data_IF_834084550164
#
_entry.id   IF_834084550164
#
_cell.length_a   1.000
_cell.length_b   1.000
_cell.length_c   1.000
_cell.angle_alpha   90.00
_cell.angle_beta   90.00
_cell.angle_gamma   90.00
#
_symmetry.space_group_name_H-M   'P 1'
#
loop_
_entity.id
_entity.type
_entity.pdbx_description
1 polymer ?
#
# COMPACT_ATOMS: atom_id res chain seq x y z
N UNK A 1 1.46 23.70 -16.86
CA UNK A 1 1.84 24.64 -15.60
C UNK A 1 3.03 23.97 -14.48
N UNK A 2 4.27 24.73 -14.31
CA UNK A 2 5.07 24.14 -13.47
C UNK A 2 4.87 24.21 -11.88
N UNK A 3 5.69 22.93 -11.16
CA UNK A 3 5.83 22.81 -10.32
C UNK A 3 5.51 24.02 -9.02
N UNK A 4 5.12 23.58 -7.93
CA UNK A 4 4.64 23.76 -6.76
C UNK A 4 6.22 23.74 -6.29
N UNK A 5 7.33 23.97 -6.23
CA UNK A 5 8.40 23.84 -5.22
C UNK A 5 8.21 24.47 -4.02
N UNK A 6 7.76 24.55 -2.86
CA UNK A 6 7.78 25.09 -1.78
C UNK A 6 6.50 25.18 -0.42
N UNK A 7 5.27 24.92 -1.12
CA UNK A 7 4.09 25.51 -0.29
C UNK A 7 3.73 24.28 0.40
N UNK A 8 4.34 24.83 1.88
CA UNK A 8 3.25 23.85 2.84
C UNK A 8 1.56 23.82 3.14
N UNK A 9 1.36 22.69 3.19
CA UNK A 9 0.07 22.68 3.16
C UNK A 9 -0.39 21.90 4.25
N UNK A 10 -1.48 22.61 4.80
CA UNK A 10 -2.17 21.42 5.85
C UNK A 10 -2.31 20.18 5.41
N UNK A 11 -1.95 19.11 6.55
CA UNK A 11 -2.04 17.89 6.46
C UNK A 11 -3.67 17.41 6.89
N UNK A 12 -4.55 16.64 6.36
CA UNK A 12 -5.68 16.40 6.59
C UNK A 12 -5.53 15.17 7.72
N UNK A 13 -6.51 15.40 8.64
CA UNK A 13 -6.51 13.94 9.57
C UNK A 13 -6.13 12.87 9.12
N UNK A 14 -5.91 12.23 10.20
CA UNK A 14 -5.06 10.76 9.83
C UNK A 14 -6.07 9.64 9.18
N UNK A 15 -7.68 10.29 9.80
CA UNK A 15 -8.76 9.24 9.72
C UNK A 15 -9.36 9.14 8.03
N UNK A 16 -9.07 10.61 7.29
CA UNK A 16 -8.97 11.22 5.95
C UNK A 16 -7.88 10.01 5.40
N UNK A 17 -6.76 9.86 5.27
CA UNK A 17 -5.47 9.00 4.70
C UNK A 17 -5.77 7.46 5.00
N UNK A 18 -6.33 6.92 6.23
CA UNK A 18 -7.06 5.65 6.99
C UNK A 18 -8.05 5.44 6.02
N UNK A 19 -9.29 6.20 5.78
CA UNK A 19 -10.52 5.70 4.43
C UNK A 19 -9.50 6.03 3.01
N UNK A 20 -8.52 6.86 2.86
CA UNK A 20 -7.90 6.59 1.56
C UNK A 20 -7.13 5.38 1.38
N UNK A 21 -6.58 4.95 2.04
CA UNK A 21 -5.65 3.73 2.59
C UNK A 21 -6.93 2.41 1.90
N UNK A 22 -7.41 2.60 2.98
CA UNK A 22 -8.90 1.42 3.51
C UNK A 22 -9.22 1.11 1.48
N UNK A 23 -9.49 2.10 0.73
CA UNK A 23 -10.04 2.06 -0.61
C UNK A 23 -9.07 1.49 -1.47
N UNK A 24 -7.88 1.41 -1.23
CA UNK A 24 -6.85 0.92 -1.90
C UNK A 24 -6.71 -0.52 -1.37
N UNK A 25 -7.05 -1.12 -0.61
CA UNK A 25 -6.93 -2.25 -0.37
C UNK A 25 -7.69 -3.93 -1.05
N UNK A 26 -6.92 -4.28 -1.75
CA UNK A 26 -7.52 -4.98 -2.93
C UNK A 26 -9.25 -6.31 -2.21
N UNK A 27 -10.08 -5.51 -2.78
CA UNK A 27 -11.46 -6.29 -2.22
C UNK A 27 -11.53 -7.93 -2.61
N UNK A 28 -11.33 -7.77 -3.92
CA UNK A 28 -10.89 -9.03 -4.83
C UNK A 28 -9.84 -9.78 -4.60
N UNK A 29 -9.29 -10.63 -3.69
CA UNK A 29 -8.16 -11.00 -3.59
C UNK A 29 -8.35 -12.55 -4.06
N UNK A 30 -7.66 -13.12 -5.46
CA UNK A 30 -8.52 -14.54 -6.04
C UNK A 30 -7.66 -15.94 -4.64
N UNK A 31 -8.63 -16.54 -4.44
CA UNK A 31 -8.34 -18.29 -3.68
C UNK A 31 -7.42 -18.72 -3.88
N UNK A 32 -6.88 -18.44 -5.14
CA UNK A 32 -5.59 -19.08 -5.80
C UNK A 32 -4.81 -18.59 -6.94
N UNK A 33 -3.48 -18.76 -6.62
CA UNK A 33 -2.38 -17.89 -7.76
C UNK A 33 -1.34 -18.64 -7.55
N UNK A 34 -0.31 -19.28 -8.65
CA UNK A 34 0.94 -19.74 -8.40
C UNK A 34 2.15 -18.78 -7.66
N UNK A 35 2.35 -19.23 -6.55
CA UNK A 35 3.13 -18.36 -5.92
C UNK A 35 4.92 -18.74 -6.48
N UNK A 36 5.74 -17.42 -6.30
CA UNK A 36 6.82 -17.81 -6.08
C UNK A 36 7.90 -18.55 -5.29
N UNK A 37 8.85 -19.54 -6.07
CA UNK A 37 9.19 -20.64 -4.98
C UNK A 37 9.62 -20.19 -4.14
N UNK A 38 9.99 -19.12 -3.54
CA UNK A 38 10.72 -18.81 -2.48
C UNK A 38 9.78 -18.51 -0.99
N UNK A 39 8.45 -18.52 -0.96
CA UNK A 39 7.64 -18.48 -0.12
C UNK A 39 6.66 -19.93 0.09
N UNK A 40 7.50 -21.23 -0.70
CA UNK A 40 7.21 -22.50 0.11
C UNK A 40 7.87 -23.15 1.39
N UNK A 41 8.59 -22.11 1.77
CA UNK A 41 9.35 -22.35 3.21
C UNK A 41 8.79 -22.09 3.92
N UNK A 42 7.61 -21.03 3.67
CA UNK A 42 6.69 -20.21 4.37
C UNK A 42 5.74 -20.96 5.12
N UNK A 43 5.24 -21.69 4.79
CA UNK A 43 3.72 -22.55 4.69
C UNK A 43 3.11 -23.25 3.29
N UNK A 44 2.21 -23.90 3.65
CA UNK A 44 1.39 -24.29 2.31
C UNK A 44 0.96 -23.43 1.34
N UNK A 45 1.15 -23.17 0.45
CA UNK A 45 -0.05 -22.61 -0.76
C UNK A 45 -0.91 -22.07 -0.50
N UNK A 46 -2.16 -22.95 0.45
CA UNK A 46 -3.40 -22.92 0.47
C UNK A 46 -3.38 -21.81 2.19
N UNK A 47 -2.64 -22.20 3.18
CA UNK A 47 -2.37 -21.25 4.19
C UNK A 47 -1.50 -20.24 3.95
N UNK A 48 -0.73 -19.79 2.66
CA UNK A 48 -1.01 -18.63 2.17
C UNK A 48 -1.36 -17.81 1.83
N UNK A 49 -2.30 -18.59 1.18
CA UNK A 49 -3.73 -17.72 0.36
C UNK A 49 -4.65 -17.02 1.33
N UNK A 50 -5.14 -18.15 2.31
CA UNK A 50 -6.20 -17.91 3.43
C UNK A 50 -5.21 -16.86 4.34
N UNK A 51 -3.88 -16.77 4.46
CA UNK A 51 -3.07 -15.55 5.24
C UNK A 51 -3.02 -14.36 4.95
N UNK A 52 -3.31 -14.60 3.28
CA UNK A 52 -3.28 -13.38 2.89
C UNK A 52 -4.62 -12.59 2.77
N UNK A 53 -5.26 -13.18 2.87
CA UNK A 53 -7.05 -12.78 3.29
C UNK A 53 -7.06 -12.27 4.40
N UNK A 54 -6.46 -13.51 5.41
CA UNK A 54 -7.17 -12.98 6.79
C UNK A 54 -6.50 -11.59 7.07
N UNK A 55 -5.09 -11.14 6.51
CA UNK A 55 -4.28 -9.64 6.41
C UNK A 55 -4.93 -8.49 6.07
N UNK A 56 -5.92 -8.48 4.66
CA UNK A 56 -6.45 -8.09 4.30
C UNK A 56 -7.94 -7.76 5.36
N UNK A 57 -8.26 -8.65 5.63
CA UNK A 57 -8.80 -7.98 6.62
C UNK A 57 -8.86 -7.80 8.08
N UNK A 58 -7.73 -7.79 8.11
CA UNK A 58 -6.98 -7.07 9.49
C UNK A 58 -6.60 -5.96 9.13
N UNK A 59 -5.82 -5.67 7.98
CA UNK A 59 -6.05 -4.18 7.44
C UNK A 59 -7.36 -3.17 7.63
N UNK A 60 -8.44 -3.77 6.76
CA UNK A 60 -9.60 -3.34 7.54
C UNK A 60 -9.90 -3.16 8.91
N UNK A 61 -9.88 -3.43 9.91
CA UNK A 61 -10.07 -3.31 11.28
C UNK A 61 -8.93 -2.31 11.57
N UNK A 62 -7.64 -2.34 10.86
CA UNK A 62 -6.77 -1.49 11.14
C UNK A 62 -7.18 0.00 10.83
N UNK A 63 -7.32 0.15 9.64
CA UNK A 63 -8.14 1.44 9.15
C UNK A 63 -9.00 1.93 9.83
N UNK A 64 -10.58 1.14 10.03
CA UNK A 64 -11.35 1.19 10.85
C UNK A 64 -10.97 2.11 12.29
N UNK A 65 -9.46 1.84 13.60
CA UNK A 65 -9.43 1.96 13.99
C UNK A 65 -8.59 3.34 14.01
N UNK A 66 -8.06 3.68 12.77
CA UNK A 66 -7.43 4.76 12.42
C UNK A 66 -8.30 5.98 12.42
N UNK A 67 -9.74 5.63 11.32
CA UNK A 67 -10.63 6.64 11.22
C UNK A 67 -11.50 7.14 12.70
N UNK A 68 -11.24 6.55 13.64
CA UNK A 68 -12.27 6.42 14.67
C UNK A 68 -11.04 7.67 15.66
N UNK A 69 -9.88 6.53 16.09
CA UNK A 69 -9.07 6.89 17.25
C UNK A 69 -7.68 7.47 16.46
N UNK A 70 -7.96 7.71 15.53
CA UNK A 70 -6.44 8.34 15.03
C UNK A 70 -5.56 9.40 15.00
N UNK A 71 -6.57 10.44 15.89
CA UNK A 71 -6.52 11.46 16.41
C UNK A 71 -5.56 11.24 17.43
N UNK A 72 -5.55 10.51 18.33
CA UNK A 72 -4.73 10.20 19.40
C UNK A 72 -3.30 10.09 19.21
N UNK A 73 -2.65 9.65 17.84
CA UNK A 73 -1.29 8.86 17.39
C UNK A 73 -0.95 10.07 16.41
N UNK A 74 -1.83 11.04 15.64
CA UNK A 74 -1.58 11.62 14.34
C UNK A 74 -2.09 13.00 14.62
N UNK A 75 -1.63 14.55 14.84
CA UNK A 75 -2.04 15.57 14.56
C UNK A 75 -1.79 16.01 13.13
N UNK A 76 -2.65 16.52 12.61
CA UNK A 76 -2.42 17.36 11.53
C UNK A 76 -1.92 17.95 11.57
N UNK A 77 -0.52 18.54 10.72
CA UNK A 77 0.47 19.58 10.79
C UNK A 77 0.77 19.85 9.01
N UNK A 78 1.60 21.15 9.10
CA UNK A 78 2.05 21.99 8.02
C UNK A 78 3.16 21.07 7.45
N UNK A 79 3.21 20.44 6.11
CA UNK A 79 3.74 19.69 5.90
C UNK A 79 4.16 19.77 4.02
N UNK A 80 5.33 19.59 3.33
CA UNK A 80 5.49 20.06 2.27
C UNK A 80 4.89 18.44 1.36
N UNK A 81 4.87 17.42 2.41
CA UNK A 81 4.29 16.11 1.63
C UNK A 81 3.14 15.94 2.48
N UNK A 82 1.28 15.87 2.10
CA UNK A 82 0.79 15.38 2.31
C UNK A 82 0.04 14.21 3.12
N UNK A 83 1.14 13.30 2.01
CA UNK A 83 0.92 11.97 2.28
C UNK A 83 1.77 11.58 3.28
N UNK A 84 2.29 12.01 3.75
CA UNK A 84 3.78 11.78 4.90
C UNK A 84 3.13 11.82 6.72
N UNK A 85 2.72 10.47 6.86
CA UNK A 85 1.89 10.62 8.04
C UNK A 85 3.23 9.11 8.82
N UNK A 86 4.26 10.16 9.53
CA UNK A 86 5.11 9.08 10.42
C UNK A 86 4.89 7.96 10.91
N UNK A 87 3.26 8.62 11.92
CA UNK A 87 2.70 7.21 12.50
C UNK A 87 2.68 6.10 11.79
N UNK A 88 2.00 6.15 10.51
CA UNK A 88 1.50 4.85 9.38
C UNK A 88 2.71 4.74 8.92
N UNK A 89 3.78 5.09 8.80
CA UNK A 89 5.22 4.97 8.36
C UNK A 89 6.14 3.87 9.28
N UNK A 90 5.64 4.28 10.51
CA UNK A 90 6.41 3.37 11.15
C UNK A 90 5.55 2.39 12.02
N UNK A 91 4.82 2.40 12.09
CA UNK A 91 3.72 1.06 11.47
C UNK A 91 3.37 0.60 10.55
N UNK A 92 3.72 0.46 9.93
CA UNK A 92 4.29 -0.42 8.38
C UNK A 92 5.93 -1.33 8.87
N UNK A 93 6.47 0.01 9.38
CA UNK A 93 7.81 -0.79 9.67
C UNK A 93 7.81 -1.84 10.91
N UNK A 94 7.04 -1.83 11.62
CA UNK A 94 7.11 -2.51 12.81
C UNK A 94 6.65 -3.86 12.12
N UNK A 95 5.27 -3.74 11.46
CA UNK A 95 4.51 -5.00 10.98
C UNK A 95 5.57 -6.01 10.27
N UNK A 96 6.60 -5.23 9.56
CA UNK A 96 7.58 -5.56 8.54
C UNK A 96 8.18 -6.50 9.58
N UNK A 97 9.05 -5.71 10.48
CA UNK A 97 9.25 -6.33 11.38
C UNK A 97 9.15 -7.56 12.35
N UNK A 98 7.82 -7.55 12.87
CA UNK A 98 7.16 -8.81 13.35
C UNK A 98 6.86 -9.66 12.36
N UNK A 99 6.79 -9.69 11.15
CA UNK A 99 6.44 -10.78 10.10
C UNK A 99 7.56 -11.21 9.23
N UNK A 100 8.58 -10.65 9.18
CA UNK A 100 10.27 -10.22 8.81
C UNK A 100 10.75 -11.54 9.66
N UNK A 101 10.89 -10.97 10.72
CA UNK A 101 12.05 -11.55 11.88
C UNK A 101 11.04 -12.61 12.68
N UNK A 102 9.88 -12.84 12.32
CA UNK A 102 9.37 -13.72 13.68
C UNK A 102 9.30 -15.20 12.51
N UNK A 103 9.83 -15.95 13.58
CA UNK A 103 9.09 -17.30 13.10
C UNK A 103 8.45 -17.97 13.03
N UNK A 104 7.49 -18.79 12.68
CA UNK A 104 5.98 -19.11 12.60
C UNK A 104 6.14 -20.64 13.54
N UNK A 105 5.83 -21.18 14.16
CA UNK A 105 6.06 -21.82 15.09
C UNK A 105 4.74 -23.25 14.50
N UNK A 106 5.19 -24.30 15.14
CA UNK A 106 5.07 -25.28 14.21
C UNK A 106 3.62 -25.84 13.59
N UNK A 107 2.35 -24.98 14.67
CA UNK A 107 1.09 -25.39 14.19
C UNK A 107 0.45 -23.99 13.65
N UNK A 108 1.48 -22.47 13.50
CA UNK A 108 1.64 -21.88 12.31
C UNK A 108 0.31 -20.93 13.42
N UNK A 109 0.23 -20.47 14.74
CA UNK A 109 -0.49 -19.83 15.03
C UNK A 109 -0.03 -18.57 16.09
N UNK A 110 1.42 -18.80 15.74
CA UNK A 110 2.11 -17.73 16.85
C UNK A 110 3.68 -17.72 15.66
N UNK A 111 4.09 -16.21 16.12
CA UNK A 111 5.43 -15.41 15.45
C UNK A 111 5.86 -15.64 17.05
N UNK A 112 7.20 -16.13 17.25
CA UNK A 112 8.20 -15.83 18.04
C UNK A 112 8.93 -15.04 17.56
N UNK A 113 9.39 -13.82 17.91
CA UNK A 113 10.19 -12.64 17.58
C UNK A 113 11.56 -12.56 17.88
N UNK A 114 12.39 -12.74 18.21
CA UNK A 114 14.00 -12.14 19.16
C UNK A 114 14.34 -11.23 19.12
N UNK A 115 13.80 -10.56 18.04
CA UNK A 115 14.24 -8.97 17.15
C UNK A 115 13.42 -7.75 16.54
N UNK A 116 13.20 -6.75 16.94
CA UNK A 116 12.35 -5.45 16.43
C UNK A 116 13.36 -4.37 15.94
N UNK A 117 13.82 -4.97 14.86
CA UNK A 117 14.91 -3.68 13.89
C UNK A 117 14.59 -2.22 14.88
N UNK A 118 13.28 -2.07 14.20
CA UNK A 118 12.98 -0.92 14.72
C UNK A 118 12.71 -0.19 15.85
N UNK A 119 12.92 -1.07 17.00
CA UNK A 119 13.14 -0.97 18.39
C UNK A 119 14.12 -0.71 19.09
N UNK A 120 15.19 -1.72 18.31
CA UNK A 120 16.75 -2.10 19.08
C UNK A 120 17.92 -1.46 18.26
N UNK A 121 17.42 -1.48 17.21
CA UNK A 121 18.83 -1.17 16.32
C UNK A 121 19.60 0.28 17.04
N UNK A 122 20.73 0.75 16.83
CA UNK A 122 21.59 1.75 17.10
C UNK A 122 21.39 2.93 16.51
N UNK A 123 19.95 2.90 15.38
CA UNK A 123 19.47 4.25 15.31
C UNK A 123 18.10 3.53 14.78
N UNK A 124 17.18 3.56 15.80
CA UNK A 124 15.95 3.05 15.86
C UNK A 124 15.06 3.68 15.14
N UNK A 125 14.37 2.89 14.24
CA UNK A 125 12.95 3.85 13.32
C UNK A 125 11.86 4.32 14.53
N UNK A 126 11.76 3.52 15.19
CA UNK A 126 10.52 4.47 16.40
C UNK A 126 11.86 4.35 17.68
N UNK A 127 11.24 5.73 18.22
CA UNK A 127 12.08 6.27 19.60
C UNK A 127 11.57 5.22 20.38
N UNK A 128 12.31 5.05 21.94
CA UNK A 128 12.06 4.14 22.79
C UNK A 128 10.43 4.84 23.87
N UNK A 129 10.37 5.68 23.64
CA UNK A 129 9.10 6.90 24.18
C UNK A 129 7.91 6.19 23.49
N UNK A 130 7.92 5.96 22.09
CA UNK A 130 6.92 5.26 21.43
C UNK A 130 6.39 4.06 21.32
N UNK A 131 7.30 3.32 21.50
CA UNK A 131 7.78 1.74 21.22
C UNK A 131 6.22 1.11 21.85
N UNK A 132 6.30 1.19 22.81
CA UNK A 132 4.84 0.66 23.25
C UNK A 132 3.56 1.36 23.28
N UNK A 133 3.39 2.33 22.59
CA UNK A 133 2.33 3.20 21.74
C UNK A 133 1.56 2.50 20.76
N UNK A 134 2.83 1.75 19.75
CA UNK A 134 2.43 1.23 18.60
C UNK A 134 2.11 -0.67 19.30
N UNK A 135 3.12 -1.01 19.90
CA UNK A 135 2.07 -2.59 20.52
C UNK A 135 0.87 -2.21 20.83
N UNK A 136 0.66 -1.34 21.35
CA UNK A 136 -0.70 -1.24 22.21
C UNK A 136 -2.30 -0.68 21.31
N UNK A 137 -1.40 -0.13 19.88
CA UNK A 137 -2.14 0.62 18.93
C UNK A 137 -2.74 -1.64 18.28
N UNK A 138 -1.70 -1.97 17.97
CA UNK A 138 -1.57 -3.25 17.60
C UNK A 138 -2.41 -3.80 18.41
N UNK A 139 -2.38 -4.26 19.56
CA UNK A 139 -3.46 -4.80 20.35
C UNK A 139 -5.00 -4.78 20.62
N UNK A 140 -5.19 -3.07 20.46
CA UNK A 140 -6.06 -2.24 19.85
C UNK A 140 -6.68 -2.88 18.33
N UNK A 141 -5.91 -3.18 17.68
CA UNK A 141 -6.58 -4.14 16.21
C UNK A 141 -6.36 -5.51 16.51
N UNK A 142 -6.52 -6.19 17.45
CA UNK A 142 -6.34 -7.66 17.67
C UNK A 142 -5.45 -9.09 18.17
N UNK A 143 -4.18 -7.68 18.14
CA UNK A 143 -2.87 -8.79 18.22
C UNK A 143 -2.66 -8.80 19.72
N UNK A 144 -2.28 -9.83 19.96
CA UNK A 144 -2.06 -10.18 20.96
C UNK A 144 -0.40 -10.73 21.50
N UNK A 145 -0.04 -9.84 22.57
CA UNK A 145 1.69 -10.03 22.82
C UNK A 145 1.85 -10.68 24.31
N UNK A 146 2.55 -12.03 23.94
CA UNK A 146 3.20 -12.84 25.28
C UNK A 146 4.64 -11.99 25.28
N UNK A 147 5.06 -12.29 26.45
CA UNK A 147 6.44 -11.95 27.10
C UNK A 147 7.13 -10.22 26.85
N UNK A 148 5.96 -9.25 27.12
CA UNK A 148 5.75 -8.03 27.50
C UNK A 148 5.15 -7.79 28.38
N UNK A 149 5.00 -6.61 29.42
CA UNK A 149 3.78 -6.14 29.97
C UNK A 149 3.43 -4.90 29.03
N UNK A 150 2.34 -4.28 28.24
CA UNK A 150 1.41 -3.42 27.68
C UNK A 150 1.41 -2.32 28.15
N UNK A 151 1.52 -2.69 29.73
CA UNK A 151 1.38 -1.06 30.54
C UNK A 151 2.65 -0.46 30.90
N UNK A 152 3.56 -0.97 31.23
CA UNK A 152 5.09 -0.63 30.96
C UNK A 152 5.04 0.43 29.85
N UNK A 153 6.63 1.81 30.28
CA UNK A 153 6.86 3.02 29.92
C UNK A 153 7.95 2.31 28.49
N UNK A 154 8.36 1.18 28.85
CA UNK A 154 9.86 1.17 27.99
C UNK A 154 9.98 -0.40 27.59
N UNK A 155 9.85 -0.79 26.53
CA UNK A 155 9.91 -1.65 25.12
C UNK A 155 10.50 -3.10 26.12
N UNK A 156 10.80 -4.01 26.74
CA UNK A 156 11.48 -5.03 27.53
C UNK A 156 10.99 -6.04 26.89
N UNK A 157 11.95 -7.34 26.02
CA UNK A 157 11.11 -8.64 25.81
C UNK A 157 11.66 -9.43 27.37
N UNK A 158 10.53 -9.94 27.87
CA UNK A 158 10.75 -10.93 29.00
C UNK A 158 11.27 -12.17 28.41
N UNK A 159 12.39 -12.58 29.09
CA UNK A 159 12.98 -14.09 28.08
C UNK A 159 13.66 -14.16 26.43
N UNK A 160 13.73 -12.80 26.68
CA UNK A 160 14.52 -12.65 24.79
C UNK A 160 13.81 -12.77 23.82
N UNK A 161 12.29 -12.83 23.76
CA UNK A 161 11.26 -13.25 22.52
C UNK A 161 10.09 -12.65 22.81
N UNK A 162 9.72 -11.88 22.13
CA UNK A 162 7.91 -11.62 22.16
C UNK A 162 7.46 -12.55 20.65
N UNK A 163 6.41 -13.01 21.79
CA UNK A 163 5.42 -14.28 21.14
C UNK A 163 4.38 -13.16 20.70
N UNK A 164 3.62 -13.29 19.27
CA UNK A 164 2.82 -12.36 18.93
C UNK A 164 2.01 -13.71 18.00
N UNK A 165 1.02 -13.23 18.75
CA UNK A 165 -0.76 -14.21 18.44
C UNK A 165 -1.32 -13.84 17.47
N UNK A 166 -2.67 -13.66 16.62
CA UNK A 166 -3.64 -13.19 16.53
C UNK A 166 -5.18 -14.15 16.53
N UNK A 167 -5.46 -14.29 17.60
CA UNK A 167 -6.79 -14.92 18.19
C UNK A 167 -7.81 -15.51 17.36
N UNK A 168 -8.40 -14.12 16.47
CA UNK A 168 -9.57 -14.23 15.75
C UNK A 168 -9.55 -14.85 14.47
N UNK A 169 -8.02 -14.87 13.93
CA UNK A 169 -7.63 -15.60 12.87
C UNK A 169 -5.94 -16.08 12.42
N UNK A 170 -5.50 -16.84 13.65
CA UNK A 170 -4.30 -17.57 13.50
C UNK A 170 -3.47 -17.23 12.46
N UNK A 171 -4.09 -18.20 11.27
CA UNK A 171 -3.43 -17.98 9.67
C UNK A 171 -3.01 -16.56 9.43
N UNK A 172 -3.43 -15.90 10.02
CA UNK A 172 -3.59 -14.45 9.59
C UNK A 172 -1.64 -14.10 9.56
N UNK A 173 -1.31 -14.80 10.29
CA UNK A 173 0.53 -14.20 10.85
C UNK A 173 1.15 -14.89 9.61
N UNK A 174 0.62 -15.99 8.97
CA UNK A 174 1.25 -16.78 7.77
C UNK A 174 0.75 -15.45 6.70
N UNK A 175 -0.26 -15.28 6.56
CA UNK A 175 0.00 -13.67 5.29
C UNK A 175 0.74 -12.67 6.00
N UNK A 176 0.95 -12.06 7.07
CA UNK A 176 1.77 -11.32 7.58
C UNK A 176 3.36 -11.34 7.35
N UNK A 177 3.91 -13.03 7.53
CA UNK A 177 4.87 -13.58 7.08
C UNK A 177 5.46 -13.22 5.93
N UNK A 178 4.58 -13.95 4.95
CA UNK A 178 4.61 -14.38 3.68
C UNK A 178 4.74 -12.43 3.13
N UNK A 179 3.91 -11.64 3.34
CA UNK A 179 3.87 -10.52 2.59
C UNK A 179 5.14 -10.07 2.92
N UNK A 180 5.44 -9.85 4.15
CA UNK A 180 7.04 -9.11 4.99
C UNK A 180 7.72 -9.27 4.19
N UNK A 181 8.01 -10.78 4.12
CA UNK A 181 9.73 -11.43 3.39
C UNK A 181 9.37 -10.80 1.73
N UNK A 182 8.07 -10.64 0.90
CA UNK A 182 7.82 -10.19 -0.30
C UNK A 182 8.28 -8.67 -0.10
N UNK A 183 8.11 -7.80 1.14
CA UNK A 183 7.90 -6.54 1.28
C UNK A 183 10.29 -6.39 1.42
N UNK A 184 10.55 -6.83 1.95
CA UNK A 184 12.00 -6.81 2.30
C UNK A 184 12.57 -7.37 1.04
N UNK A 185 12.88 -8.26 0.43
CA UNK A 185 13.41 -9.09 -0.65
C UNK A 185 13.40 -8.70 -2.05
N UNK A 186 11.72 -7.91 -2.22
CA UNK A 186 11.83 -7.71 -3.47
C UNK A 186 11.75 -6.60 -3.49
N UNK A 187 12.24 -5.36 -2.17
CA UNK A 187 12.40 -3.89 -2.35
C UNK A 187 13.17 -3.34 -3.31
N UNK A 188 14.00 -4.27 -4.06
CA UNK A 188 15.18 -3.78 -4.95
C UNK A 188 14.29 -2.66 -6.50
N UNK A 189 13.21 -3.21 -6.18
CA UNK A 189 12.77 -2.74 -7.80
C UNK A 189 11.76 -1.57 -7.26
N UNK A 190 11.84 -0.97 -6.61
CA UNK A 190 10.22 -0.25 -5.75
C UNK A 190 10.39 1.03 -4.88
N UNK A 191 11.59 1.31 -4.72
CA UNK A 191 11.52 2.64 -4.44
C UNK A 191 10.68 3.73 -4.52
N UNK A 192 9.92 3.83 -5.12
CA UNK A 192 8.66 5.17 -5.09
C UNK A 192 7.35 4.64 -4.90
N UNK A 193 6.96 4.25 -3.61
CA UNK A 193 5.49 4.48 -3.18
C UNK A 193 4.37 2.57 -3.59
N UNK A 194 4.97 2.08 -3.68
CA UNK A 194 4.91 0.27 -3.34
C UNK A 194 5.07 -0.49 -2.13
N UNK A 195 5.65 0.89 -0.77
CA UNK A 195 6.32 0.40 0.08
C UNK A 195 5.37 0.29 0.95
N UNK A 196 4.17 -0.13 1.17
CA UNK A 196 3.20 -0.59 2.32
C UNK A 196 2.43 -1.89 1.60
N UNK A 197 3.02 -2.69 3.23
CA UNK A 197 2.24 -3.77 3.51
C UNK A 197 0.64 -3.70 3.99
N UNK A 198 0.62 -1.89 4.64
CA UNK A 198 -0.70 -1.61 4.52
C UNK A 198 -1.55 -1.58 3.08
N UNK A 199 -1.03 -1.61 2.16
CA UNK A 199 -1.85 -2.18 0.66
C UNK A 199 -2.36 -3.58 0.51
N UNK A 200 -1.80 -4.75 1.28
CA UNK A 200 -2.01 -6.27 0.85
C UNK A 200 -1.95 -5.93 -0.40
N UNK A 201 -0.56 -5.78 -1.20
CA UNK A 201 -0.44 -6.16 -2.45
C UNK A 201 0.06 -7.34 -2.54
N UNK A 202 -1.00 -8.76 -2.81
CA UNK A 202 -0.13 -9.87 -2.86
C UNK A 202 0.42 -10.32 -4.33
N UNK A 203 -0.03 -9.55 -5.41
CA UNK A 203 0.72 -9.58 -6.73
C UNK A 203 1.89 -9.61 -6.84
N UNK A 204 2.37 -9.08 -5.61
CA UNK A 204 3.65 -8.75 -5.49
C UNK A 204 4.75 -10.32 -5.61
N UNK A 205 3.68 -11.59 -4.42
CA UNK A 205 4.19 -13.00 -4.83
C UNK A 205 3.43 -13.82 -5.46
N UNK A 206 2.83 -13.10 -6.80
CA UNK A 206 2.76 -13.89 -7.95
C UNK A 206 4.20 -14.67 -8.14
N UNK A 207 4.07 -15.99 -9.03
CA UNK A 207 4.87 -16.08 -9.71
C UNK A 207 5.00 -15.62 -11.56
N UNK A 208 3.79 -15.28 -11.53
CA UNK A 208 3.62 -14.75 -12.78
C UNK A 208 3.68 -13.13 -12.90
N UNK A 209 3.85 -12.49 -13.83
CA UNK A 209 4.03 -10.47 -13.73
C UNK A 209 2.31 -10.24 -13.84
N UNK A 210 2.44 -9.47 -12.99
CA UNK A 210 0.95 -8.72 -12.68
C UNK A 210 0.33 -7.61 -14.35
N UNK A 211 -0.68 -8.45 -14.84
CA UNK A 211 -1.27 -7.57 -15.44
C UNK A 211 -1.83 -6.45 -15.30
N UNK A 212 -1.66 -5.19 -15.91
CA UNK A 212 -2.42 -3.49 -15.17
C UNK A 212 -3.76 -4.20 -15.50
N UNK A 213 -4.40 -4.21 -16.01
CA UNK A 213 -5.94 -5.10 -16.00
C UNK A 213 -6.43 -4.82 -14.81
N UNK A 214 -5.40 -6.03 -14.17
CA UNK A 214 -6.38 -6.21 -12.64
C UNK A 214 -5.96 -5.65 -11.82
N UNK A 215 -5.12 -5.25 -11.77
CA UNK A 215 -4.56 -3.95 -10.42
C UNK A 215 -5.86 -2.67 -10.95
N UNK A 216 -6.08 -2.46 -12.12
CA UNK A 216 -6.94 -1.27 -12.22
C UNK A 216 -8.73 -2.10 -12.13
N UNK A 217 -8.99 -3.00 -12.21
CA UNK A 217 -9.81 -3.76 -11.54
C UNK A 217 -10.07 -3.53 -10.20
N UNK A 218 -9.24 -3.85 -9.29
CA UNK A 218 -8.93 -3.66 -7.99
C UNK A 218 -9.17 -2.83 -7.35
N UNK A 219 -8.67 -1.46 -8.22
CA UNK A 219 -8.59 -0.33 -7.80
C UNK A 219 -9.84 0.29 -8.35
N UNK A 220 -10.72 -0.07 -8.75
CA UNK A 220 -12.16 0.64 -9.80
C UNK A 220 -13.39 -0.44 -8.78
N UNK A 221 -12.94 -1.43 -8.20
CA UNK A 221 -13.94 -2.51 -7.60
C UNK A 221 -14.89 -1.71 -6.90
N UNK A 222 -14.61 -0.41 -5.67
CA UNK A 222 -15.36 0.42 -5.28
C UNK A 222 -16.54 1.63 -5.73
N UNK A 223 -16.35 1.70 -6.78
CA UNK A 223 -16.96 2.07 -7.52
C UNK A 223 -17.85 1.67 -8.23
N UNK A 224 -19.17 2.75 -8.63
CA UNK A 224 -20.09 1.94 -9.06
C UNK A 224 -20.01 0.98 -10.44
N UNK A 225 -20.65 0.04 -11.27
CA UNK A 225 -20.14 -0.50 -12.09
C UNK A 225 -20.33 -0.18 -13.61
N UNK A 226 -21.01 1.18 -13.58
CA UNK A 226 -20.76 1.78 -14.76
C UNK A 226 -19.80 2.59 -14.87
N UNK A 227 -18.93 3.07 -13.72
CA UNK A 227 -18.05 4.01 -13.94
C UNK A 227 -16.51 2.93 -13.87
N UNK A 228 -16.74 1.63 -13.42
CA UNK A 228 -15.74 0.29 -14.09
C UNK A 228 -15.95 0.28 -15.03
N UNK A 229 -17.24 0.19 -15.70
CA UNK A 229 -17.18 -0.40 -17.04
C UNK A 229 -16.09 0.55 -17.87
N UNK A 230 -16.94 1.65 -17.92
CA UNK A 230 -16.26 3.34 -18.85
C UNK A 230 -14.60 3.20 -18.51
N UNK A 231 -14.07 2.86 -17.27
CA UNK A 231 -12.36 2.95 -17.12
C UNK A 231 -11.84 1.70 -17.43
N UNK A 232 -12.55 0.90 -17.36
CA UNK A 232 -11.74 -0.74 -18.42
C UNK A 232 -12.29 -0.61 -19.47
N UNK A 233 -13.28 -0.21 -20.27
CA UNK A 233 -13.67 0.30 -21.97
C UNK A 233 -12.44 1.55 -22.23
N UNK A 234 -12.06 2.62 -21.16
CA UNK A 234 -10.59 2.88 -21.55
C UNK A 234 -9.43 2.39 -21.83
N UNK A 235 -9.47 1.73 -20.57
CA UNK A 235 -8.31 1.15 -20.69
C UNK A 235 -7.85 0.36 -22.08
N UNK A 236 -8.95 -0.73 -22.20
CA UNK A 236 -8.83 -1.59 -23.32
C UNK A 236 -8.94 -0.69 -24.73
N UNK A 237 -9.54 0.15 -25.21
CA UNK A 237 -9.00 1.23 -26.32
C UNK A 237 -8.11 1.48 -26.84
N UNK A 238 -7.37 1.97 -25.39
CA UNK A 238 -5.90 2.62 -25.53
C UNK A 238 -4.83 1.44 -25.84
N UNK A 239 -4.74 0.30 -24.99
CA UNK A 239 -4.11 -0.85 -25.24
C UNK A 239 -4.48 -1.01 -26.79
N UNK A 240 -5.21 -1.56 -27.34
CA UNK A 240 -5.85 -1.52 -28.66
C UNK A 240 -5.45 -0.99 -29.67
N UNK A 241 -5.22 0.06 -29.23
CA UNK A 241 -4.21 1.51 -30.44
C UNK A 241 -2.98 1.40 -30.19
N UNK A 242 -2.63 0.16 -29.42
CA UNK A 242 -1.10 0.22 -29.15
C UNK A 242 -0.67 1.26 -28.30
N UNK A 243 -1.33 1.95 -27.03
CA UNK A 243 -0.61 2.15 -26.21
C UNK A 243 0.05 1.47 -24.96
N UNK A 244 1.05 1.91 -24.49
CA UNK A 244 1.27 1.29 -23.14
C UNK A 244 1.14 1.73 -21.88
N UNK A 245 0.28 1.48 -21.05
CA UNK A 245 0.23 1.30 -19.47
C UNK A 245 1.47 1.51 -18.69
N UNK A 246 1.27 2.23 -17.78
CA UNK A 246 2.31 2.06 -16.58
C UNK A 246 1.79 2.29 -15.38
N UNK A 247 1.72 1.76 -14.34
CA UNK A 247 1.28 2.14 -13.10
C UNK A 247 2.70 3.11 -12.03
N UNK A 248 2.04 3.94 -11.91
CA UNK A 248 3.52 4.96 -10.84
C UNK A 248 2.18 4.73 -9.47
N UNK A 249 2.80 4.42 -8.72
CA UNK A 249 2.62 5.04 -7.43
C UNK A 249 3.71 6.08 -7.12
N UNK A 250 2.94 6.98 -6.85
CA UNK A 250 3.97 8.22 -5.96
C UNK A 250 2.73 8.56 -4.68
N UNK A 251 2.83 9.95 -4.74
CA UNK A 251 1.63 10.43 -3.34
C UNK A 251 0.10 10.07 -3.99
N UNK A 252 0.07 10.08 -5.24
CA UNK A 252 -0.93 8.85 -6.08
C UNK A 252 -0.92 7.45 -6.14
N UNK A 253 -1.82 6.63 -6.87
CA UNK A 253 -1.53 5.55 -7.99
C UNK A 253 -2.23 6.12 -9.29
N UNK A 254 -1.33 6.28 -10.12
CA UNK A 254 -1.76 6.49 -11.62
C UNK A 254 -1.39 5.21 -12.63
N UNK A 255 -2.49 4.93 -13.35
CA UNK A 255 -2.38 4.78 -14.66
C UNK A 255 -2.51 5.20 -15.82
N UNK A 256 -0.84 5.42 -16.02
CA UNK A 256 -0.38 6.55 -17.19
C UNK A 256 -0.16 5.65 -18.40
N UNK A 257 -1.07 6.25 -19.57
CA UNK A 257 -0.74 5.88 -21.11
C UNK A 257 0.24 6.37 -21.73
N UNK A 258 0.85 5.76 -22.40
CA UNK A 258 1.90 6.74 -23.32
C UNK A 258 1.85 5.94 -24.44
N UNK A 259 2.07 6.65 -26.20
CA UNK A 259 2.46 6.16 -26.78
C UNK A 259 3.78 5.92 -26.85
N UNK A 260 3.94 4.44 -26.86
CA UNK A 260 5.56 4.36 -26.98
C UNK A 260 6.41 2.93 -27.97
N UNK A 261 5.65 3.51 -29.45
CA UNK A 261 5.91 2.24 -30.45
C UNK A 261 7.28 2.85 -31.28
N UNK A 262 7.59 3.92 -31.46
CA UNK A 262 8.74 4.43 -31.54
C UNK A 262 9.99 4.94 -30.86
N UNK A 263 9.60 3.91 -29.78
CA UNK A 263 10.96 3.81 -28.94
C UNK A 263 11.94 2.94 -29.20
N UNK A 264 12.80 3.34 -29.24
CA UNK A 264 14.41 2.46 -29.68
C UNK A 264 15.32 1.87 -28.73
N UNK A 265 14.18 1.91 -27.37
CA UNK A 265 15.14 1.13 -25.95
C UNK A 265 13.68 0.71 -25.45
N UNK A 266 13.90 -0.15 -24.52
CA UNK A 266 12.85 -0.44 -23.75
C UNK A 266 12.38 0.52 -22.36
N UNK A 267 11.33 1.15 -22.45
CA UNK A 267 11.09 1.93 -21.14
C UNK A 267 10.87 1.55 -19.58
N UNK A 268 11.29 2.17 -19.11
CA UNK A 268 10.93 1.86 -17.71
C UNK A 268 9.51 2.37 -17.24
N UNK A 269 8.51 1.96 -16.33
CA UNK A 269 7.88 2.40 -15.74
C UNK A 269 7.63 4.23 -15.84
N UNK A 270 8.65 4.60 -15.24
CA UNK A 270 8.85 6.36 -15.17
C UNK A 270 9.05 7.11 -16.85
N UNK A 271 9.87 6.18 -17.46
CA UNK A 271 9.96 6.81 -19.15
C UNK A 271 8.69 7.49 -19.63
N UNK A 272 7.65 5.63 -19.34
CA UNK A 272 6.05 6.03 -20.00
C UNK A 272 5.67 6.95 -18.92
N UNK A 273 5.43 7.09 -17.32
CA UNK A 273 4.82 8.29 -17.27
C UNK A 273 5.07 9.44 -17.12
N UNK A 274 6.89 10.24 -17.95
CA UNK A 274 7.04 11.20 -18.34
C UNK A 274 6.20 11.31 -19.83
N UNK A 275 5.82 10.60 -20.30
CA UNK A 275 5.63 10.56 -21.72
C UNK A 275 4.02 10.31 -22.15
N UNK A 276 3.43 10.19 -20.69
CA UNK A 276 2.20 9.98 -20.89
C UNK A 276 1.03 11.28 -21.23
N UNK A 277 0.46 10.76 -22.05
CA UNK A 277 -1.03 11.53 -22.54
C UNK A 277 -2.28 11.88 -21.64
N UNK A 278 -2.33 11.22 -21.20
CA UNK A 278 -3.29 10.49 -19.96
C UNK A 278 -3.72 9.87 -19.15
N UNK A 279 -4.12 10.02 -17.61
CA UNK A 279 -4.17 9.10 -16.88
C UNK A 279 -5.21 8.51 -16.33
N UNK A 280 -5.30 7.57 -15.71
CA UNK A 280 -6.41 7.62 -14.12
C UNK A 280 -5.93 7.78 -13.13
N UNK A 281 -5.76 8.65 -12.11
CA UNK A 281 -5.18 8.67 -10.88
C UNK A 281 -6.18 8.37 -9.64
N UNK A 282 -5.49 7.98 -8.66
CA UNK A 282 -6.47 7.82 -7.66
C UNK A 282 -5.35 8.53 -6.51
N UNK A 283 -6.02 9.70 -5.65
CA UNK A 283 -5.28 10.23 -4.51
C UNK A 283 -6.06 10.67 -4.04
N UNK A 284 -5.25 10.90 -2.61
CA UNK A 284 -6.22 11.38 -1.49
C UNK A 284 -6.47 13.10 -1.43
N UNK A 285 -6.10 13.15 -2.53
CA UNK A 285 -6.44 15.07 -2.96
C UNK A 285 -8.01 15.22 -3.64
N UNK A 286 -7.70 14.25 -4.96
CA UNK A 286 -8.87 14.35 -6.00
C UNK A 286 -9.43 13.12 -6.08
N UNK A 287 -9.26 12.04 -5.07
CA UNK A 287 -9.97 10.77 -5.29
C UNK A 287 -9.89 9.88 -6.55
N UNK A 288 -10.43 9.55 -7.09
CA UNK A 288 -10.70 9.18 -8.52
C UNK A 288 -10.52 10.28 -9.61
N UNK A 289 -10.05 9.99 -10.59
CA UNK A 289 -9.78 11.57 -11.49
C UNK A 289 -9.40 11.04 -13.11
N UNK A 290 -9.78 11.39 -14.15
CA UNK A 290 -8.81 11.44 -15.22
C UNK A 290 -8.14 12.40 -15.60
N UNK A 291 -6.80 12.56 -15.51
CA UNK A 291 -5.85 13.76 -15.94
C UNK A 291 -5.19 13.59 -17.54
N UNK A 292 -5.84 14.38 -17.92
CA UNK A 292 -5.11 14.71 -19.41
C UNK A 292 -4.20 15.56 -19.05
N UNK A 293 -2.98 15.20 -20.35
CA UNK A 293 -2.14 16.05 -20.53
C UNK A 293 -1.90 16.59 -21.61
N UNK A 294 -2.96 17.65 -22.32
CA UNK A 294 -2.54 18.18 -23.56
C UNK A 294 -1.63 18.98 -24.28
N UNK A 295 -0.86 18.36 -25.23
CA UNK A 295 0.40 19.20 -26.07
C UNK A 295 -0.56 20.09 -27.04
N UNK A 296 0.33 21.23 -27.37
CA UNK A 296 -0.21 22.42 -28.29
C UNK A 296 -1.57 23.18 -27.51
N UNK A 297 -2.01 23.20 -26.85
CA UNK A 297 -3.26 23.66 -25.82
C UNK A 297 -3.11 25.09 -26.70
N UNK A 298 -2.00 26.21 -26.55
CA UNK A 298 -2.38 27.16 -27.29
C UNK A 298 -2.47 27.10 -28.69
N UNK A 299 -2.34 26.05 -29.70
CA UNK A 299 -3.09 26.29 -31.07
C UNK A 299 -4.02 25.58 -31.25
N UNK A 300 -4.88 25.49 -30.12
CA UNK A 300 -6.20 24.78 -30.20
C UNK A 300 -6.97 25.70 -28.75
N UNK A 301 -6.79 26.44 -28.38
CA UNK A 301 -7.08 27.86 -27.48
C UNK A 301 -8.56 27.66 -27.94
N UNK A 302 -8.91 28.17 -29.41
CA UNK A 302 -10.28 28.66 -29.59
C UNK A 302 -11.01 27.14 -29.38
N UNK A 303 -10.21 26.41 -29.94
CA UNK A 303 -11.26 25.32 -29.49
C UNK A 303 -11.85 24.95 -28.19
N UNK A 304 -10.94 25.02 -27.48
CA UNK A 304 -10.85 24.56 -25.86
C UNK A 304 -11.79 25.54 -25.22
N UNK A 305 -11.94 26.81 -25.47
CA UNK A 305 -12.93 27.68 -25.11
C UNK A 305 -14.26 27.35 -25.35
N UNK A 306 -14.24 26.77 -26.48
CA UNK A 306 -16.04 26.57 -26.97
C UNK A 306 -16.24 25.06 -26.42
N UNK A 307 -15.18 24.53 -25.56
CA UNK A 307 -15.95 23.13 -25.01
C UNK A 307 -16.40 23.64 -23.69
N UNK A 308 -17.89 23.20 -23.59
CA UNK A 308 -19.10 23.39 -22.33
C UNK A 308 -18.39 23.23 -21.33
N UNK A 309 -18.41 23.94 -20.69
CA UNK A 309 -17.69 24.06 -19.15
C UNK A 309 -19.42 23.62 -18.41
N UNK A 310 -19.13 22.39 -17.72
CA UNK A 310 -20.06 21.63 -17.37
C UNK A 310 -20.79 22.58 -16.21
N UNK A 311 -21.77 22.20 -16.31
CA UNK A 311 -23.11 22.76 -15.36
C UNK A 311 -22.63 22.08 -14.13
#
# INVERSE_FOLDING_TARGET
>A
MSTSHGETVMQKPISAYAAYLKSLIPADIPDTYELKPKFKNVASEENIHNGVIAFRDFLYVFCDRLISDGYLYAKPQKTKNPSDYPFLKKMNHLLIDIGYNGRLNESGDSLLVSEIPSFTSIKPKIPASKQMEYLRFLALCGFVFTGIDLNDKTFHMTGGFLEVTYPKAPVMLTGLKALSIAAVEQWVRFYNNANDLLRCDYRVMKAEDTDVCDVLKDILFPLPESIQSFALGLHKRYTDIGMTCAIINDNATHFAYAYTKNSRRLLSPRDIYSRRIWEIEVSMKYGYSIVIRPKNTDKYADLIESFPLLP
#
